data_IF_960633619142
#
_entry.id   IF_960633619142
#
_cell.length_a   1.000
_cell.length_b   1.000
_cell.length_c   1.000
_cell.angle_alpha   90.00
_cell.angle_beta   90.00
_cell.angle_gamma   90.00
#
_symmetry.space_group_name_H-M   'P 1'
#
loop_
_entity.id
_entity.type
_entity.pdbx_description
1 polymer ?
#
# COMPACT_ATOMS: atom_id res chain seq x y z
N UNK A 1 12.14 -38.99 -20.72
CA UNK A 1 11.35 -38.91 -19.76
C UNK A 1 11.78 -37.34 -18.75
N UNK A 2 11.14 -36.61 -19.35
CA UNK A 2 10.55 -35.25 -19.41
C UNK A 2 9.60 -34.64 -17.90
N UNK A 3 10.33 -34.59 -17.11
CA UNK A 3 9.61 -34.22 -16.04
C UNK A 3 10.83 -33.78 -15.14
N UNK A 4 11.17 -32.15 -14.93
CA UNK A 4 12.01 -31.40 -14.49
C UNK A 4 11.01 -30.48 -13.47
N UNK A 5 10.91 -30.75 -12.51
CA UNK A 5 9.91 -30.04 -11.62
C UNK A 5 10.67 -28.18 -11.60
N UNK A 6 9.96 -27.38 -12.06
CA UNK A 6 9.79 -25.67 -12.42
C UNK A 6 8.74 -25.71 -10.93
N UNK A 7 9.22 -25.91 -9.65
CA UNK A 7 8.88 -25.60 -8.63
C UNK A 7 8.97 -24.94 -7.83
N UNK A 8 10.68 -23.86 -8.13
CA UNK A 8 11.30 -23.08 -6.92
C UNK A 8 11.33 -21.90 -7.68
N UNK A 9 10.44 -20.96 -7.80
CA UNK A 9 10.64 -19.22 -8.04
C UNK A 9 9.55 -18.54 -7.43
N UNK A 10 9.47 -19.18 -6.13
CA UNK A 10 8.12 -18.59 -5.24
C UNK A 10 8.56 -18.02 -3.67
N UNK A 11 10.11 -17.93 -4.06
CA UNK A 11 11.04 -17.01 -2.40
C UNK A 11 10.69 -15.92 -2.64
N UNK A 12 9.41 -15.41 -2.34
CA UNK A 12 9.42 -13.35 -2.62
C UNK A 12 10.13 -13.13 -1.84
N UNK A 13 11.30 -12.06 -1.34
CA UNK A 13 11.63 -11.20 -0.64
C UNK A 13 10.66 -10.47 -0.01
N UNK A 14 10.08 -10.69 1.75
CA UNK A 14 8.98 -10.28 2.13
C UNK A 14 9.27 -8.50 2.27
N UNK A 15 8.27 -7.99 1.80
CA UNK A 15 8.06 -6.08 1.82
C UNK A 15 7.82 -6.11 3.33
N UNK A 16 7.78 -6.61 4.15
CA UNK A 16 7.49 -6.48 5.53
C UNK A 16 8.06 -5.32 5.95
N UNK A 17 8.39 -4.24 5.60
CA UNK A 17 9.52 -2.99 6.13
C UNK A 17 8.76 -1.79 5.99
N UNK A 18 8.16 -1.84 4.71
CA UNK A 18 7.29 -0.76 4.36
C UNK A 18 5.68 -0.61 4.70
N UNK A 19 5.01 -1.57 5.06
CA UNK A 19 3.98 -2.01 5.98
C UNK A 19 4.10 -1.48 7.23
N UNK A 20 5.21 -1.66 8.25
CA UNK A 20 5.68 -0.62 9.48
C UNK A 20 5.22 0.10 9.74
N UNK A 21 5.69 1.21 8.83
CA UNK A 21 5.52 2.47 9.42
C UNK A 21 3.99 3.33 9.00
N UNK A 22 3.34 2.55 7.95
CA UNK A 22 2.39 2.79 7.63
C UNK A 22 1.10 1.67 8.48
N UNK A 23 1.38 0.88 9.17
CA UNK A 23 0.56 0.73 10.20
C UNK A 23 0.98 1.28 11.66
N UNK A 24 1.88 2.29 11.86
CA UNK A 24 2.11 2.72 12.88
C UNK A 24 1.79 3.59 12.85
N UNK A 25 1.35 4.77 11.54
CA UNK A 25 0.37 5.74 11.77
C UNK A 25 -1.14 5.76 11.47
N UNK A 26 -1.11 4.56 11.20
CA UNK A 26 -2.65 4.32 11.50
C UNK A 26 -3.13 3.78 12.76
N UNK A 27 -2.43 3.31 13.49
CA UNK A 27 -2.42 3.24 15.20
C UNK A 27 -2.59 5.03 15.89
N UNK A 28 -1.44 5.56 15.52
CA UNK A 28 -1.63 7.17 15.74
C UNK A 28 -2.96 7.32 15.87
N UNK A 29 -3.40 7.93 14.65
CA UNK A 29 -4.42 8.47 14.06
C UNK A 29 -5.79 7.73 14.87
N UNK A 30 -5.72 5.96 15.34
CA UNK A 30 -6.76 5.50 16.01
C UNK A 30 -6.80 6.13 17.50
N UNK A 31 -5.16 6.30 17.73
CA UNK A 31 -5.25 6.68 19.42
C UNK A 31 -6.14 8.40 19.34
N UNK A 32 -5.80 9.11 18.32
CA UNK A 32 -5.64 10.02 18.78
C UNK A 32 -7.29 10.58 18.51
N UNK A 33 -8.51 9.66 17.77
CA UNK A 33 -9.66 9.63 17.70
C UNK A 33 -10.07 9.02 18.71
N UNK A 34 -9.83 8.40 19.56
CA UNK A 34 -9.84 7.92 20.92
C UNK A 34 -9.69 9.15 22.24
N UNK A 35 -8.76 9.55 21.77
CA UNK A 35 -8.45 11.04 22.77
C UNK A 35 -9.57 12.19 22.29
N UNK A 36 -10.11 12.59 20.84
CA UNK A 36 -11.19 13.32 21.20
C UNK A 36 -12.18 12.84 21.37
N UNK A 37 -12.58 11.06 21.28
CA UNK A 37 -13.65 11.06 22.35
C UNK A 37 -13.82 11.24 23.89
N UNK A 38 -12.56 10.69 24.64
CA UNK A 38 -11.90 11.21 25.71
C UNK A 38 -12.20 12.70 26.38
N UNK A 39 -11.31 13.30 25.65
CA UNK A 39 -11.68 14.98 26.23
C UNK A 39 -13.26 16.05 25.71
N UNK A 40 -13.47 15.11 25.05
CA UNK A 40 -15.02 15.73 24.83
C UNK A 40 -16.01 15.48 26.35
N UNK A 41 -16.42 16.50 26.59
CA UNK A 41 -16.99 16.60 27.74
C UNK A 41 -18.50 15.86 27.75
N UNK A 42 -19.31 16.19 26.25
CA UNK A 42 -20.40 15.41 26.18
C UNK A 42 -20.07 15.63 24.96
N UNK A 43 -20.62 13.85 24.08
CA UNK A 43 -19.94 13.38 22.80
C UNK A 43 -21.09 13.64 21.64
N UNK A 44 -21.58 15.85 21.07
CA UNK A 44 -22.30 15.78 20.32
C UNK A 44 -21.65 15.42 18.62
N UNK A 45 -22.71 15.10 17.76
CA UNK A 45 -22.44 14.66 16.96
C UNK A 45 -21.60 15.39 15.83
N UNK A 46 -21.99 16.68 15.73
CA UNK A 46 -21.41 18.32 14.78
C UNK A 46 -20.24 18.46 15.64
N UNK A 47 -19.99 18.27 16.68
CA UNK A 47 -18.61 18.56 17.26
C UNK A 47 -17.88 17.75 16.95
N UNK A 48 -17.95 16.68 17.20
CA UNK A 48 -17.17 15.45 17.05
C UNK A 48 -16.71 14.68 15.52
N UNK A 49 -17.61 14.80 14.73
CA UNK A 49 -17.47 14.57 13.43
C UNK A 49 -16.58 16.17 12.38
N UNK A 50 -16.57 17.19 13.22
CA UNK A 50 -15.45 18.26 12.90
C UNK A 50 -13.99 17.85 13.44
N UNK A 51 -14.11 17.32 14.17
CA UNK A 51 -12.46 17.21 14.92
C UNK A 51 -12.18 15.48 14.17
N UNK A 52 -12.87 14.70 14.35
CA UNK A 52 -12.81 13.43 13.54
C UNK A 52 -11.99 13.86 12.13
N UNK A 53 -12.87 14.20 11.74
CA UNK A 53 -12.58 14.41 10.01
C UNK A 53 -11.33 15.33 9.73
N UNK A 54 -10.81 16.45 10.93
CA UNK A 54 -9.85 17.20 10.72
C UNK A 54 -8.29 16.26 10.87
N UNK A 55 -8.53 14.96 11.94
CA UNK A 55 -7.58 13.73 12.33
C UNK A 55 -7.33 13.13 11.19
N UNK A 56 -8.79 12.62 10.38
CA UNK A 56 -8.41 11.65 9.08
C UNK A 56 -7.66 12.76 8.08
N UNK A 57 -7.68 13.57 7.60
CA UNK A 57 -7.17 14.95 7.07
C UNK A 57 -6.06 14.38 6.87
N UNK A 58 -4.90 14.78 8.33
CA UNK A 58 -4.17 15.01 8.46
C UNK A 58 -3.29 13.92 7.96
N UNK A 59 -3.84 12.18 8.95
CA UNK A 59 -3.64 10.94 8.46
C UNK A 59 -3.66 10.93 6.66
N UNK A 60 -4.49 11.22 6.01
CA UNK A 60 -4.48 11.24 4.77
C UNK A 60 -3.09 11.73 4.03
N UNK A 61 -2.82 13.19 4.40
CA UNK A 61 -1.71 13.61 3.72
C UNK A 61 -0.39 12.84 4.85
N UNK A 62 -0.21 12.53 5.61
CA UNK A 62 0.82 11.81 6.22
C UNK A 62 0.98 10.77 5.25
N UNK A 63 -0.21 9.61 4.90
CA UNK A 63 0.07 8.19 4.44
C UNK A 63 0.72 8.81 2.76
N UNK A 64 -0.04 9.60 2.42
CA UNK A 64 0.38 10.10 0.92
C UNK A 64 2.01 10.44 0.73
N UNK A 65 2.39 10.91 1.59
CA UNK A 65 3.96 11.19 2.29
C UNK A 65 4.69 10.55 2.28
N UNK A 66 4.17 9.41 2.88
CA UNK A 66 4.90 7.89 3.59
C UNK A 66 5.41 7.57 2.28
N UNK A 67 4.15 7.04 1.23
CA UNK A 67 3.47 5.88 0.30
C UNK A 67 4.97 6.85 -0.59
N UNK A 68 4.67 8.00 -1.05
CA UNK A 68 5.61 8.69 -2.27
C UNK A 68 7.12 8.63 -1.49
N UNK A 69 7.26 8.60 -0.40
CA UNK A 69 8.83 8.23 0.39
C UNK A 69 9.10 6.79 0.34
N UNK A 70 8.44 5.90 0.52
CA UNK A 70 8.40 4.11 0.08
C UNK A 70 8.75 4.17 -1.26
N UNK A 71 8.17 4.72 -2.27
CA UNK A 71 8.07 4.34 -4.12
C UNK A 71 9.80 5.23 -3.97
N UNK A 72 10.17 6.01 -2.84
CA UNK A 72 11.60 7.08 -3.79
C UNK A 72 12.66 6.13 -3.30
N UNK A 73 12.56 5.13 -1.70
CA UNK A 73 13.71 4.99 -1.32
C UNK A 73 13.92 4.19 -2.17
N UNK A 74 13.33 3.20 -2.91
CA UNK A 74 13.96 2.44 -4.58
C UNK A 74 14.94 2.80 -5.09
N UNK A 75 15.22 4.22 -5.36
CA UNK A 75 15.77 5.08 -6.49
C UNK A 75 16.93 5.22 -6.39
N UNK A 76 17.91 5.36 -5.29
CA UNK A 76 18.86 6.24 -5.00
C UNK A 76 19.90 5.58 -4.85
N UNK A 77 20.25 4.02 -4.79
CA UNK A 77 21.50 3.71 -4.77
C UNK A 77 21.86 2.40 -5.95
N UNK A 78 22.69 2.21 -6.75
CA UNK A 78 23.95 1.93 -7.23
C UNK A 78 23.11 2.14 -9.17
N UNK A 79 24.58 2.79 -9.53
CA UNK A 79 24.51 2.87 -10.80
C UNK A 79 25.10 1.32 -11.77
N UNK A 80 24.38 1.33 -12.66
CA UNK A 80 24.85 0.38 -13.27
C UNK A 80 23.60 -1.26 -13.17
N UNK A 81 22.61 -1.08 -14.11
CA UNK A 81 22.29 -2.70 -14.81
C UNK A 81 21.08 -3.18 -13.61
N UNK A 82 20.41 -2.23 -12.89
CA UNK A 82 18.87 -3.01 -12.05
C UNK A 82 17.55 -2.45 -12.16
N UNK A 83 17.63 -1.16 -13.31
CA UNK A 83 16.57 -0.47 -13.04
C UNK A 83 15.33 -0.72 -13.56
N UNK A 84 15.42 -1.94 -14.17
CA UNK A 84 13.89 -2.70 -14.96
C UNK A 84 13.29 -3.45 -14.02
N UNK A 85 13.95 -3.99 -13.28
CA UNK A 85 13.84 -4.87 -12.61
C UNK A 85 12.46 -5.32 -11.26
N UNK A 86 12.05 -4.30 -10.78
CA UNK A 86 11.33 -3.70 -10.05
C UNK A 86 10.35 -3.38 -10.29
N UNK A 87 10.08 -2.11 -11.08
CA UNK A 87 8.70 -1.57 -11.67
C UNK A 87 8.13 -2.71 -12.98
N UNK A 88 8.98 -3.94 -13.01
CA UNK A 88 8.50 -4.52 -14.07
C UNK A 88 7.25 -5.98 -13.56
N UNK A 89 7.23 -6.36 -12.16
CA UNK A 89 5.94 -6.77 -12.06
C UNK A 89 4.53 -6.28 -11.62
N UNK A 90 4.14 -5.20 -12.19
CA UNK A 90 2.83 -4.88 -12.63
C UNK A 90 2.21 -6.14 -13.21
N UNK A 91 2.71 -7.16 -14.36
CA UNK A 91 2.49 -8.20 -15.42
C UNK A 91 3.18 -9.59 -15.31
N UNK A 92 2.59 -10.11 -13.92
CA UNK A 92 3.07 -11.24 -14.23
C UNK A 92 1.90 -11.86 -15.20
N UNK A 93 2.43 -13.98 -15.18
CA UNK A 93 1.82 -14.05 -16.58
C UNK A 93 0.50 -14.08 -16.41
N UNK A 94 0.30 -14.96 -15.25
CA UNK A 94 -1.15 -14.93 -14.80
C UNK A 94 -2.05 -13.41 -14.86
N UNK A 95 -1.63 -12.76 -14.34
CA UNK A 95 -2.45 -10.95 -14.63
C UNK A 95 -2.38 -10.59 -16.01
N UNK A 96 -1.60 -11.03 -16.99
CA UNK A 96 -1.60 -10.69 -17.86
C UNK A 96 -2.63 -11.77 -18.81
N UNK A 97 -2.10 -12.87 -18.68
CA UNK A 97 -3.02 -13.94 -19.09
C UNK A 97 -4.75 -13.93 -18.54
N UNK A 98 -5.34 -13.28 -17.59
CA UNK A 98 -6.46 -12.45 -17.62
C UNK A 98 -6.73 -11.99 -18.11
N UNK A 99 -5.84 -10.14 -17.74
CA UNK A 99 -6.34 -9.51 -18.59
C UNK A 99 -6.27 -9.81 -20.33
N UNK A 100 -5.73 -10.85 -20.99
CA UNK A 100 -6.05 -10.80 -22.42
C UNK A 100 -7.23 -11.59 -22.27
N UNK A 101 -7.90 -12.47 -21.38
CA UNK A 101 -9.21 -12.52 -21.24
C UNK A 101 -10.18 -11.73 -21.52
N UNK A 102 -10.10 -10.95 -20.27
CA UNK A 102 -11.00 -9.86 -20.06
C UNK A 102 -11.02 -8.77 -21.30
N UNK A 103 -9.85 -8.59 -22.75
CA UNK A 103 -9.82 -8.20 -23.83
C UNK A 103 -10.65 -9.28 -25.00
N UNK A 104 -10.86 -10.24 -24.72
CA UNK A 104 -11.03 -11.41 -26.15
C UNK A 104 -12.66 -11.77 -25.78
N UNK A 105 -12.66 -11.72 -24.42
CA UNK A 105 -14.31 -11.95 -23.73
C UNK A 105 -15.39 -10.80 -24.00
N UNK A 106 -14.97 -9.36 -24.37
CA UNK A 106 -15.27 -8.06 -24.07
C UNK A 106 -15.82 -7.72 -22.94
N UNK A 107 -15.43 -8.87 -21.52
CA UNK A 107 -15.88 -8.00 -19.99
C UNK A 107 -15.15 -6.70 -19.94
N UNK A 108 -14.09 -6.36 -20.13
CA UNK A 108 -13.25 -4.92 -19.60
C UNK A 108 -13.25 -3.43 -20.64
N UNK A 109 -14.92 -3.98 -21.42
CA UNK A 109 -15.48 -2.46 -22.02
C UNK A 109 -16.42 -2.05 -20.99
#
# INVERSE_FOLDING_TARGET
>A
DLYQDTAVAASKANPQTDNSEIDILRADTVNRLWSITEDLNILYKENWTKLAAEEVMLFQDALVKALRNSDSSYNTQVGTMSYYQQNLHKWSFSSSFLYSLTLITTIGK
#
